data_IF_174125661925
#
_entry.id   IF_174125661925
#
_cell.length_a   1.000
_cell.length_b   1.000
_cell.length_c   1.000
_cell.angle_alpha   90.00
_cell.angle_beta   90.00
_cell.angle_gamma   90.00
#
_symmetry.space_group_name_H-M   'P 1'
#
loop_
_entity.id
_entity.type
_entity.pdbx_description
1 polymer ?
#
# COMPACT_ATOMS: atom_id res chain seq x y z
N UNK A 1 -15.99 -18.60 10.53
CA UNK A 1 -14.51 -18.55 10.61
C UNK A 1 -14.04 -17.80 9.45
N UNK A 2 -13.48 -16.69 9.57
CA UNK A 2 -12.86 -15.89 8.03
C UNK A 2 -11.29 -16.57 8.41
N UNK A 3 -10.80 -16.99 7.34
CA UNK A 3 -9.47 -17.60 7.10
C UNK A 3 -9.35 -15.72 6.55
N UNK A 4 -8.75 -15.30 7.28
CA UNK A 4 -7.52 -14.29 6.59
C UNK A 4 -6.86 -14.81 5.70
N UNK A 5 -7.37 -15.26 4.48
CA UNK A 5 -5.96 -15.57 2.96
C UNK A 5 -4.88 -14.26 3.00
N UNK A 6 -4.05 -14.30 3.63
CA UNK A 6 -2.95 -14.02 4.01
C UNK A 6 -2.19 -14.21 2.81
N UNK A 7 -2.27 -13.60 1.33
CA UNK A 7 -1.62 -14.23 0.46
C UNK A 7 -0.53 -14.52 0.23
N UNK A 8 0.17 -15.55 0.79
CA UNK A 8 1.48 -16.35 1.46
C UNK A 8 1.67 -15.94 -0.74
N UNK A 9 2.22 -15.15 -1.10
CA UNK A 9 3.30 -14.76 -2.32
C UNK A 9 4.42 -15.10 -1.53
N UNK A 10 4.92 -16.27 -1.59
CA UNK A 10 6.15 -16.54 -1.16
C UNK A 10 7.57 -16.37 -2.51
N UNK A 11 7.11 -15.44 -3.57
CA UNK A 11 7.56 -14.70 -4.57
C UNK A 11 6.74 -13.54 -5.12
N UNK A 12 7.60 -12.56 -5.59
CA UNK A 12 7.04 -11.68 -6.01
C UNK A 12 6.03 -12.37 -7.64
N UNK A 13 5.09 -11.20 -7.94
CA UNK A 13 3.98 -12.20 -8.77
C UNK A 13 4.78 -11.93 -10.33
N UNK A 14 5.07 -12.77 -11.47
CA UNK A 14 5.48 -12.48 -12.09
C UNK A 14 5.72 -11.39 -13.08
N UNK A 15 4.38 -11.01 -13.41
CA UNK A 15 4.18 -9.80 -13.99
C UNK A 15 4.69 -8.44 -13.55
N UNK A 16 5.33 -8.56 -12.64
CA UNK A 16 6.31 -7.39 -11.77
C UNK A 16 7.58 -6.92 -12.46
N UNK A 17 8.18 -8.06 -12.93
CA UNK A 17 9.29 -8.62 -13.32
C UNK A 17 9.63 -7.58 -14.56
N UNK A 18 8.83 -7.31 -15.32
CA UNK A 18 8.75 -6.20 -16.76
C UNK A 18 8.32 -5.36 -16.37
N UNK A 19 7.93 -4.54 -15.32
CA UNK A 19 7.18 -3.13 -14.96
C UNK A 19 8.29 -2.03 -14.73
N UNK A 20 9.71 -2.80 -14.39
CA UNK A 20 10.51 -1.55 -13.88
C UNK A 20 10.94 -1.20 -12.50
N UNK A 21 12.27 -0.51 -12.05
CA UNK A 21 11.76 0.25 -10.53
C UNK A 21 11.27 1.38 -10.62
N UNK A 22 10.91 2.00 -9.95
CA UNK A 22 10.62 3.83 -9.69
C UNK A 22 11.60 4.49 -10.30
N UNK A 23 13.10 3.89 -10.07
CA UNK A 23 14.18 4.82 -10.72
C UNK A 23 14.52 4.85 -12.04
N UNK A 24 13.79 3.88 -13.30
CA UNK A 24 14.77 3.49 -14.48
C UNK A 24 13.09 2.82 -15.06
N UNK A 25 11.76 3.31 -14.60
CA UNK A 25 10.65 2.92 -15.68
C UNK A 25 10.27 3.60 -16.04
N UNK A 26 9.89 2.95 -17.35
CA UNK A 26 9.69 3.80 -18.63
C UNK A 26 8.48 4.35 -18.95
N UNK A 27 7.61 5.33 -19.95
CA UNK A 27 6.87 5.86 -19.65
C UNK A 27 5.38 4.18 -20.22
N UNK A 28 6.03 3.45 -21.19
CA UNK A 28 5.05 2.48 -21.28
C UNK A 28 4.87 1.60 -19.93
N UNK A 29 6.22 1.02 -19.42
CA UNK A 29 5.90 0.31 -18.04
C UNK A 29 5.23 1.21 -17.28
N UNK A 30 4.81 2.45 -16.99
CA UNK A 30 4.19 2.85 -16.06
C UNK A 30 2.37 2.79 -16.67
N UNK A 31 2.60 3.00 -18.09
CA UNK A 31 1.12 2.88 -18.43
C UNK A 31 0.43 1.59 -18.30
N UNK A 32 1.28 0.37 -18.33
CA UNK A 32 1.26 -1.07 -18.37
C UNK A 32 0.51 -1.14 -16.61
N UNK A 33 1.82 -1.03 -16.50
CA UNK A 33 2.05 -0.71 -14.45
C UNK A 33 0.30 -0.34 -13.89
N UNK A 34 -0.27 0.68 -14.41
CA UNK A 34 -1.70 1.36 -14.26
C UNK A 34 -2.47 0.52 -14.94
N UNK A 35 -2.32 -0.05 -16.29
CA UNK A 35 -3.33 -1.20 -16.82
C UNK A 35 -3.24 -2.10 -15.80
N UNK A 36 -2.69 -3.12 -15.25
CA UNK A 36 -2.63 -4.30 -14.45
C UNK A 36 -3.19 -4.13 -13.28
N UNK A 37 -2.80 -3.46 -12.31
CA UNK A 37 -3.45 -2.45 -11.29
C UNK A 37 -4.48 -2.33 -11.61
N UNK A 38 -5.22 -1.51 -12.76
CA UNK A 38 -6.85 -1.17 -12.34
C UNK A 38 -7.19 -2.56 -12.92
N UNK A 39 -6.74 -3.25 -13.64
CA UNK A 39 -7.63 -4.69 -13.98
C UNK A 39 -7.47 -5.43 -12.74
N UNK A 40 -6.63 -5.77 -11.89
CA UNK A 40 -6.83 -6.55 -10.44
C UNK A 40 -7.92 -5.54 -9.49
N UNK A 41 -7.67 -4.30 -9.64
CA UNK A 41 -8.75 -4.05 -8.53
C UNK A 41 -10.28 -3.51 -9.30
N UNK A 42 -10.62 -4.09 -10.73
CA UNK A 42 -11.83 -4.33 -11.46
C UNK A 42 -12.09 -5.65 -10.78
N UNK A 43 -11.18 -6.71 -10.74
CA UNK A 43 -11.09 -8.19 -10.09
C UNK A 43 -11.71 -8.30 -8.62
N UNK A 44 -11.51 -7.16 -7.83
CA UNK A 44 -11.97 -7.28 -6.29
C UNK A 44 -13.38 -7.67 -6.10
N UNK A 45 -14.07 -8.44 -4.75
CA UNK A 45 -15.09 -8.54 -4.46
C UNK A 45 -15.84 -7.19 -4.34
N UNK A 46 -17.47 -7.22 -4.76
CA UNK A 46 -17.59 -5.60 -4.38
C UNK A 46 -17.81 -5.68 -3.38
N UNK A 47 -18.26 -4.60 -2.38
CA UNK A 47 -17.51 -3.99 -0.63
C UNK A 47 -16.18 -4.16 -0.08
N UNK A 48 -15.31 -4.44 -1.06
CA UNK A 48 -13.62 -4.65 -0.84
C UNK A 48 -12.56 -3.36 -0.41
N UNK A 49 -12.67 -2.76 0.90
CA UNK A 49 -11.93 -2.32 1.44
C UNK A 49 -10.65 -2.19 0.29
N UNK A 50 -10.09 -1.35 -0.03
CA UNK A 50 -9.38 -0.59 -0.75
C UNK A 50 -7.83 0.13 -0.30
N UNK A 51 -6.85 0.09 0.10
CA UNK A 51 -5.89 1.04 0.71
C UNK A 51 -4.51 1.01 0.18
N UNK A 52 -3.79 2.25 -0.39
CA UNK A 52 -2.83 2.69 -0.70
C UNK A 52 -2.13 3.51 0.35
N UNK A 53 -0.69 2.71 0.71
CA UNK A 53 -0.53 3.24 2.24
C UNK A 53 1.21 3.33 1.94
N UNK A 54 1.58 4.11 2.53
CA UNK A 54 3.18 5.08 2.55
C UNK A 54 3.49 5.42 3.66
N UNK A 55 4.91 4.97 4.10
CA UNK A 55 5.78 5.15 5.38
C UNK A 55 7.35 6.16 4.29
N UNK A 56 7.02 7.24 5.42
CA UNK A 56 8.16 8.02 5.18
C UNK A 56 9.09 8.64 6.02
N UNK A 57 10.04 8.99 5.55
CA UNK A 57 11.55 9.43 6.79
C UNK A 57 12.03 10.45 6.12
N UNK A 58 12.78 11.51 7.05
CA UNK A 58 13.62 12.28 6.40
C UNK A 58 15.06 12.00 7.19
N UNK A 59 15.43 11.24 6.20
CA UNK A 59 16.57 10.53 6.77
C UNK A 59 16.31 8.96 7.05
N UNK A 60 17.49 8.25 7.15
CA UNK A 60 17.16 6.80 7.28
C UNK A 60 18.41 5.55 8.11
N UNK A 61 18.65 6.37 9.76
CA UNK A 61 17.29 6.50 10.25
C UNK A 61 17.32 8.08 10.31
N UNK A 62 15.79 8.36 10.95
CA UNK A 62 15.09 10.36 10.68
C UNK A 62 13.89 10.02 11.30
N UNK A 63 13.27 11.51 11.25
CA UNK A 63 11.90 11.55 11.74
C UNK A 63 11.17 11.25 10.83
N UNK A 64 9.79 10.21 11.35
CA UNK A 64 9.06 9.72 10.18
C UNK A 64 7.80 9.57 10.26
N UNK A 65 6.84 9.89 9.30
CA UNK A 65 5.15 9.83 9.71
C UNK A 65 4.85 8.13 8.63
N UNK A 66 3.43 8.04 8.98
CA UNK A 66 2.60 7.06 8.00
C UNK A 66 1.90 8.08 7.50
N UNK A 67 1.20 7.11 6.29
CA UNK A 67 -0.23 7.69 5.59
C UNK A 67 -0.96 6.76 4.92
N UNK A 68 -2.03 6.79 4.63
CA UNK A 68 -2.82 5.99 4.10
C UNK A 68 -4.45 6.31 2.96
N UNK A 69 -4.23 6.27 1.70
CA UNK A 69 -5.72 6.72 1.62
C UNK A 69 -6.18 5.63 1.38
N UNK A 70 -7.86 5.32 1.88
CA UNK A 70 -8.61 4.26 1.57
C UNK A 70 -9.83 4.65 1.05
N UNK A 71 -10.18 3.81 0.10
CA UNK A 71 -11.52 3.93 -0.40
C UNK A 71 -12.66 2.63 0.16
N UNK A 72 -13.80 2.85 0.46
CA UNK A 72 -14.70 2.02 1.02
C UNK A 72 -15.78 2.67 0.13
N UNK A 73 -16.59 1.33 -0.54
CA UNK A 73 -17.77 2.11 -0.95
C UNK A 73 -17.67 3.30 -1.49
N UNK A 74 -16.94 3.92 -2.56
CA UNK A 74 -17.02 5.00 -3.08
C UNK A 74 -16.29 6.25 -1.97
N UNK A 75 -16.60 5.74 -0.73
CA UNK A 75 -16.41 6.87 -0.10
C UNK A 75 -14.49 7.05 0.14
N UNK A 76 -13.52 7.84 -0.24
CA UNK A 76 -12.35 8.15 -0.05
C UNK A 76 -12.06 8.76 1.18
N UNK A 77 -11.16 8.22 2.28
CA UNK A 77 -10.69 8.76 3.48
C UNK A 77 -9.21 8.90 3.16
N UNK A 78 -8.49 9.93 3.90
CA UNK A 78 -6.97 9.93 3.62
C UNK A 78 -6.78 10.24 5.67
N UNK A 79 -5.70 9.27 5.80
CA UNK A 79 -5.56 8.76 7.16
C UNK A 79 -3.73 9.03 7.29
N UNK A 80 -3.40 10.06 8.47
CA UNK A 80 -1.72 10.17 8.71
C UNK A 80 -1.36 10.07 10.16
N UNK A 81 -0.60 9.66 10.24
CA UNK A 81 0.09 9.62 11.97
C UNK A 81 1.70 10.08 12.26
N UNK A 82 2.15 10.49 12.94
CA UNK A 82 3.37 10.67 13.24
C UNK A 82 4.17 9.58 14.04
N UNK A 83 4.64 9.04 13.80
CA UNK A 83 5.69 7.61 14.13
C UNK A 83 6.59 7.86 14.84
N UNK A 84 7.36 8.27 14.93
CA UNK A 84 8.87 8.59 15.26
C UNK A 84 10.00 9.62 14.93
N UNK A 85 10.30 10.70 16.02
CA UNK A 85 11.43 11.31 15.30
C UNK A 85 12.90 11.06 14.89
N UNK A 86 13.23 9.27 15.26
CA UNK A 86 14.36 8.77 14.85
C UNK A 86 13.76 7.30 14.73
N UNK A 87 12.97 7.32 13.45
CA UNK A 87 12.28 5.68 12.86
C UNK A 87 13.27 5.04 11.44
N UNK A 88 13.11 4.33 11.36
CA UNK A 88 13.77 4.13 9.83
C UNK A 88 12.75 3.70 8.72
N UNK A 89 12.64 4.27 8.02
CA UNK A 89 11.59 3.58 6.73
C UNK A 89 10.90 2.57 6.41
N UNK A 90 11.70 1.25 7.27
CA UNK A 90 10.75 0.10 7.20
C UNK A 90 9.83 0.43 8.56
N UNK A 91 10.30 0.90 9.59
CA UNK A 91 8.97 1.09 10.94
C UNK A 91 7.87 2.11 10.32
N UNK A 92 8.14 2.81 9.47
CA UNK A 92 7.31 3.83 8.84
C UNK A 92 5.83 3.05 8.15
N UNK A 93 6.80 2.27 6.95
CA UNK A 93 6.00 1.06 6.36
C UNK A 93 5.20 0.37 6.99
N UNK A 94 5.65 -0.01 7.85
CA UNK A 94 5.49 -1.05 8.81
C UNK A 94 3.39 -0.32 9.62
N UNK A 95 4.25 0.70 10.15
CA UNK A 95 3.04 1.80 10.70
C UNK A 95 1.74 2.09 9.85
N UNK A 96 2.27 2.37 8.65
CA UNK A 96 1.08 2.37 7.69
C UNK A 96 0.35 1.64 7.38
N UNK A 97 0.67 1.22 7.39
CA UNK A 97 0.28 -0.80 7.02
C UNK A 97 -1.01 -0.82 7.87
N UNK A 98 -0.15 -0.89 9.14
CA UNK A 98 -0.75 -0.59 10.76
C UNK A 98 -2.38 -0.10 10.81
N UNK A 99 -1.56 1.26 10.37
CA UNK A 99 -2.78 2.40 10.74
C UNK A 99 -4.27 1.98 9.78
N UNK A 100 -4.26 1.18 8.78
CA UNK A 100 -5.58 0.58 7.83
C UNK A 100 -5.95 -0.04 8.35
N UNK A 101 -5.43 -1.12 9.20
CA UNK A 101 -5.58 -2.48 10.15
C UNK A 101 -6.83 -2.28 11.11
N UNK A 102 -6.25 -1.11 12.08
CA UNK A 102 -7.02 -0.71 13.08
C UNK A 102 -7.87 -0.13 12.48
N UNK A 103 -8.16 1.14 12.17
CA UNK A 103 -9.62 2.18 11.57
C UNK A 103 -10.54 0.86 10.69
N UNK A 104 -9.63 -0.40 9.77
CA UNK A 104 -10.74 -1.10 9.21
C UNK A 104 -11.18 -1.97 10.67
N UNK A 105 -11.04 -1.95 11.97
CA UNK A 105 -11.42 -3.03 12.73
C UNK A 105 -12.58 -2.65 13.69
N UNK A 106 -12.48 -0.82 13.97
CA UNK A 106 -13.62 -0.59 14.07
C UNK A 106 -14.92 -0.17 13.59
N UNK A 107 -15.24 -0.54 12.08
CA UNK A 107 -16.40 -1.47 11.59
C UNK A 107 -16.96 -2.10 11.94
#
# INVERSE_FOLDING_TARGET
>A
MNVVACVQLRRAPEYWTTLGSSKTRTSEQAIEGQRLIKQQLEELPPNTTVAFTDGSCMGNPGPCGAGAIIYNNEEEETIQYPVSNRGSILLAELVAIKLVLEKNRQL
#
